data_IF_541028542930
#
_entry.id   IF_541028542930
#
_cell.length_a   1.000
_cell.length_b   1.000
_cell.length_c   1.000
_cell.angle_alpha   90.00
_cell.angle_beta   90.00
_cell.angle_gamma   90.00
#
_symmetry.space_group_name_H-M   'P 1'
#
loop_
_entity.id
_entity.type
_entity.pdbx_description
1 polymer ?
#
# COMPACT_ATOMS: atom_id res chain seq x y z
N UNK A 1 16.67 13.76 7.23
CA UNK A 1 16.31 12.85 8.57
C UNK A 1 15.32 13.47 9.19
N UNK A 2 14.05 12.34 9.78
CA UNK A 2 12.92 13.27 9.98
C UNK A 2 12.64 12.69 11.52
N UNK A 3 12.43 13.35 12.82
CA UNK A 3 11.75 12.69 13.93
C UNK A 3 10.92 11.62 14.08
N UNK A 4 10.70 10.32 14.32
CA UNK A 4 9.68 9.69 13.96
C UNK A 4 8.19 10.15 14.61
N UNK A 5 8.09 11.20 15.33
CA UNK A 5 7.08 11.93 15.89
C UNK A 5 6.11 12.86 14.33
N UNK A 6 7.08 12.62 13.19
CA UNK A 6 6.73 13.22 11.98
C UNK A 6 5.42 12.73 11.79
N UNK A 7 5.90 10.78 11.37
CA UNK A 7 4.83 10.30 11.01
C UNK A 7 3.63 9.95 12.24
N UNK A 8 3.46 10.56 13.90
CA UNK A 8 2.38 10.11 14.26
C UNK A 8 2.80 8.62 14.49
N UNK A 9 1.62 7.83 14.66
CA UNK A 9 0.78 6.54 15.14
C UNK A 9 1.75 5.41 13.90
N UNK A 10 1.89 5.99 12.74
CA UNK A 10 2.51 5.07 11.78
C UNK A 10 3.18 5.96 10.95
N UNK A 11 4.71 4.93 10.46
CA UNK A 11 5.82 5.32 10.10
C UNK A 11 5.49 4.53 9.09
N UNK A 12 6.10 4.73 7.53
CA UNK A 12 6.04 3.71 6.53
C UNK A 12 6.73 3.42 6.23
N UNK A 13 8.21 3.99 7.03
CA UNK A 13 9.88 3.44 6.87
C UNK A 13 10.42 2.92 7.79
N UNK A 14 9.34 2.18 8.43
CA UNK A 14 9.39 1.49 9.69
C UNK A 14 8.28 0.11 9.33
N UNK A 15 7.75 0.32 8.74
CA UNK A 15 6.39 -0.54 8.24
C UNK A 15 6.81 -1.55 7.24
N UNK A 16 6.91 -2.86 7.30
CA UNK A 16 7.34 -4.18 6.46
C UNK A 16 6.33 -4.32 5.55
N UNK A 17 6.19 -4.47 4.47
CA UNK A 17 5.79 -5.07 3.56
C UNK A 17 5.73 -6.59 4.21
N UNK A 18 4.35 -7.27 4.18
CA UNK A 18 4.40 -8.93 4.03
C UNK A 18 2.97 -9.07 4.04
N UNK A 19 2.10 -10.58 4.01
CA UNK A 19 1.43 -11.16 3.47
C UNK A 19 1.33 -12.53 2.83
N UNK A 20 0.36 -13.14 2.92
CA UNK A 20 0.67 -14.55 2.00
C UNK A 20 0.51 -13.98 0.38
N UNK A 21 1.63 -15.16 -0.14
CA UNK A 21 1.93 -14.89 -1.64
C UNK A 21 2.68 -13.44 -1.64
N UNK A 22 3.27 -12.79 -0.89
CA UNK A 22 4.34 -11.77 -1.15
C UNK A 22 5.85 -12.62 -1.15
N UNK A 23 5.99 -12.68 -1.82
CA UNK A 23 7.37 -12.64 -2.29
C UNK A 23 8.74 -11.37 -1.99
N UNK A 24 9.55 -11.49 -0.94
CA UNK A 24 10.24 -10.48 -0.61
C UNK A 24 11.65 -10.38 -1.26
N UNK A 25 12.03 -11.82 -2.13
CA UNK A 25 13.36 -11.84 -2.80
C UNK A 25 14.32 -11.97 -1.74
N UNK A 26 14.29 -11.91 -0.12
CA UNK A 26 15.15 -11.82 0.63
C UNK A 26 15.80 -10.43 0.93
N UNK A 27 15.36 -9.76 0.60
CA UNK A 27 15.48 -8.32 1.29
C UNK A 27 14.01 -7.75 2.44
N UNK A 28 14.45 -6.78 3.00
CA UNK A 28 12.87 -6.35 3.19
C UNK A 28 12.25 -4.78 2.02
N UNK A 29 11.14 -4.84 2.05
CA UNK A 29 10.54 -3.76 1.53
C UNK A 29 9.81 -3.17 2.69
N UNK A 30 9.73 -1.53 2.65
CA UNK A 30 9.06 -0.75 3.11
C UNK A 30 8.12 -0.16 2.60
N UNK A 31 6.58 -0.31 3.37
CA UNK A 31 5.56 0.20 2.85
C UNK A 31 5.71 2.16 2.37
N UNK A 32 6.80 2.67 2.58
CA UNK A 32 7.13 4.05 2.52
C UNK A 32 7.21 4.25 1.20
N UNK A 33 7.64 5.24 0.22
CA UNK A 33 8.06 5.34 -0.77
C UNK A 33 8.25 7.01 -0.80
N UNK A 34 9.24 7.24 -2.06
CA UNK A 34 9.82 9.02 -2.31
C UNK A 34 9.55 8.70 -3.39
N UNK A 35 8.88 10.13 -4.21
CA UNK A 35 8.59 10.63 -5.17
C UNK A 35 9.12 12.07 -5.88
N UNK A 36 9.64 11.70 -6.72
CA UNK A 36 10.21 12.69 -7.82
C UNK A 36 9.08 13.13 -8.99
N UNK A 37 8.31 14.54 -8.93
CA UNK A 37 7.61 14.79 -10.10
C UNK A 37 6.42 13.86 -10.33
N UNK A 38 5.68 13.08 -9.11
CA UNK A 38 4.66 12.32 -9.49
C UNK A 38 5.42 10.21 -9.64
N UNK A 39 6.47 10.59 -9.80
CA UNK A 39 7.44 8.94 -10.32
C UNK A 39 7.74 8.73 -8.95
N UNK A 40 7.51 6.98 -8.87
CA UNK A 40 8.41 6.24 -7.94
C UNK A 40 9.63 6.63 -7.81
N UNK A 41 10.14 6.24 -7.17
CA UNK A 41 11.91 6.18 -6.78
C UNK A 41 11.97 4.27 -6.74
N UNK A 42 12.73 3.66 -7.14
CA UNK A 42 12.88 2.44 -6.31
C UNK A 42 13.70 2.36 -4.89
N UNK A 43 12.90 1.40 -4.24
CA UNK A 43 13.51 0.87 -3.23
C UNK A 43 14.99 0.06 -3.42
N UNK A 44 16.04 0.15 -2.28
CA UNK A 44 17.32 -0.19 -2.14
C UNK A 44 17.09 -0.61 -1.04
N UNK A 45 17.93 -1.78 -0.76
CA UNK A 45 18.50 -2.62 0.17
C UNK A 45 19.42 -2.11 0.82
N UNK A 46 20.32 -1.06 0.72
CA UNK A 46 21.78 -0.56 1.28
C UNK A 46 22.02 0.65 0.29
N UNK A 47 22.87 1.62 1.23
CA UNK A 47 22.91 2.75 0.47
C UNK A 47 24.43 2.86 0.03
N UNK A 48 24.58 2.13 -0.30
CA UNK A 48 25.96 1.77 -1.31
C UNK A 48 24.91 1.73 -3.10
N UNK A 49 24.08 0.91 -2.86
CA UNK A 49 22.83 0.89 -4.01
C UNK A 49 22.24 1.93 -4.36
N UNK A 50 22.00 2.93 -3.63
CA UNK A 50 21.54 4.84 -3.44
C UNK A 50 22.75 5.03 -4.38
N UNK A 51 23.46 5.30 -3.79
CA UNK A 51 25.07 5.72 -4.89
C UNK A 51 25.16 5.80 -5.64
N UNK A 52 25.01 4.20 -6.14
CA UNK A 52 25.89 3.77 -7.11
C UNK A 52 24.93 2.81 -7.67
N UNK A 53 23.47 3.29 -8.46
CA UNK A 53 22.12 2.48 -9.13
C UNK A 53 22.44 1.91 -10.24
N UNK A 54 22.34 0.70 -10.18
CA UNK A 54 22.57 -0.25 -11.38
C UNK A 54 20.47 0.01 -12.22
N UNK A 55 20.73 -0.05 -13.43
CA UNK A 55 19.26 0.14 -14.35
C UNK A 55 19.22 -1.60 -14.40
N UNK A 56 17.14 -1.69 -13.68
CA UNK A 56 17.17 -3.38 -13.85
C UNK A 56 16.52 -3.67 -15.08
N UNK A 57 17.12 -4.46 -15.74
CA UNK A 57 16.54 -5.00 -17.79
C UNK A 57 15.39 -5.44 -17.68
N UNK A 58 14.78 -5.76 -16.32
CA UNK A 58 13.39 -6.68 -16.81
C UNK A 58 11.99 -5.73 -15.88
N UNK A 59 12.08 -4.33 -16.08
CA UNK A 59 11.20 -3.19 -15.67
C UNK A 59 10.93 -2.79 -16.72
N UNK A 60 9.37 -2.15 -16.50
CA UNK A 60 9.03 -1.52 -18.20
C UNK A 60 9.98 0.44 -18.12
N UNK A 61 10.48 0.27 -16.92
CA UNK A 61 11.29 1.81 -16.95
C UNK A 61 12.59 1.24 -16.47
N UNK A 62 13.46 0.81 -17.34
CA UNK A 62 15.07 0.19 -17.09
C UNK A 62 15.82 1.78 -16.50
N UNK A 63 15.66 2.80 -16.99
CA UNK A 63 16.38 4.45 -16.83
C UNK A 63 15.54 4.60 -15.52
N UNK A 64 14.54 4.76 -15.28
CA UNK A 64 13.47 4.93 -14.39
C UNK A 64 13.89 4.25 -12.98
N UNK A 65 14.92 2.94 -13.40
CA UNK A 65 15.20 2.11 -11.96
C UNK A 65 16.56 2.30 -11.39
N UNK A 66 16.98 3.60 -12.24
CA UNK A 66 18.01 4.12 -11.29
C UNK A 66 18.11 5.15 -10.44
N UNK A 67 16.56 6.13 -10.46
CA UNK A 67 16.36 7.01 -8.95
C UNK A 67 15.59 6.15 -8.14
N UNK A 68 16.48 6.68 -7.12
CA UNK A 68 16.46 4.92 -6.04
C UNK A 68 16.77 5.64 -4.70
N UNK A 69 16.08 4.83 -3.72
CA UNK A 69 16.03 5.87 -2.26
C UNK A 69 16.51 4.61 -1.54
N UNK A 70 16.80 5.18 -0.17
CA UNK A 70 17.20 3.54 1.12
C UNK A 70 16.49 4.74 2.29
N UNK A 71 16.14 3.74 3.19
CA UNK A 71 15.90 4.33 4.56
C UNK A 71 16.70 3.78 5.89
N UNK A 72 16.86 4.06 6.42
CA UNK A 72 17.61 3.74 8.21
C UNK A 72 16.92 4.23 9.18
N UNK A 73 16.31 3.66 10.30
CA UNK A 73 15.49 4.08 11.28
C UNK A 73 15.98 3.65 12.64
N UNK A 74 15.81 4.59 13.98
CA UNK A 74 16.12 3.99 15.21
C UNK A 74 15.68 4.72 16.15
N UNK A 75 15.11 4.23 17.14
CA UNK A 75 14.15 4.84 17.93
C UNK A 75 13.87 6.69 18.07
N UNK A 76 14.55 7.26 17.64
CA UNK A 76 14.03 8.68 17.59
C UNK A 76 13.95 9.42 16.29
N UNK A 77 14.35 8.55 15.23
CA UNK A 77 13.92 9.07 13.70
C UNK A 77 14.36 8.70 12.85
N UNK A 78 13.79 8.99 11.65
CA UNK A 78 13.94 8.03 10.31
C UNK A 78 14.96 9.02 9.51
N UNK A 79 15.49 7.85 8.79
CA UNK A 79 16.37 9.26 7.93
C UNK A 79 16.11 8.02 6.24
N UNK A 80 16.38 9.10 5.74
CA UNK A 80 15.81 9.05 3.92
C UNK A 80 16.72 9.34 3.34
N UNK A 81 17.35 8.56 2.61
CA UNK A 81 18.64 8.87 1.29
C UNK A 81 17.59 8.59 -0.22
N UNK A 82 18.19 9.92 -1.04
CA UNK A 82 17.19 9.19 -2.30
C UNK A 82 18.23 9.89 -3.46
N UNK A 83 18.46 9.00 -4.65
CA UNK A 83 19.17 9.46 -5.63
C UNK A 83 18.46 10.06 -6.47
N UNK A 84 18.46 11.60 -6.76
CA UNK A 84 17.53 11.99 -8.29
C UNK A 84 18.50 12.50 -8.85
N UNK A 85 19.67 12.14 -9.48
CA UNK A 85 20.87 12.14 -10.33
C UNK A 85 20.88 13.72 -10.71
N UNK A 86 20.65 14.14 -11.90
CA UNK A 86 20.96 15.31 -12.04
C UNK A 86 19.35 16.41 -11.53
N UNK A 87 18.98 16.41 -10.84
CA UNK A 87 17.79 17.33 -10.77
C UNK A 87 17.90 17.64 -9.46
N UNK A 88 17.79 18.54 -9.14
CA UNK A 88 17.96 19.56 -7.80
C UNK A 88 16.60 19.52 -6.98
N UNK A 89 16.74 18.78 -6.11
CA UNK A 89 15.36 18.49 -5.37
C UNK A 89 14.84 20.01 -4.29
N UNK A 90 15.54 20.90 -4.60
CA UNK A 90 15.01 22.42 -4.11
C UNK A 90 14.00 22.88 -5.01
N UNK A 91 14.28 22.48 -6.55
CA UNK A 91 13.87 22.87 -7.26
C UNK A 91 12.62 21.96 -8.49
N UNK A 92 12.40 20.96 -7.55
CA UNK A 92 11.32 19.85 -8.32
C UNK A 92 10.33 19.30 -7.15
N UNK A 93 9.91 18.83 -7.65
CA UNK A 93 8.69 18.26 -6.49
C UNK A 93 8.79 17.16 -5.98
N UNK A 94 9.50 17.02 -4.99
CA UNK A 94 9.79 15.93 -3.92
C UNK A 94 9.24 15.42 -2.74
N UNK A 95 8.64 14.70 -3.06
CA UNK A 95 7.26 13.67 -1.69
C UNK A 95 7.57 12.35 -1.00
N UNK A 96 7.34 12.42 0.48
CA UNK A 96 7.13 11.04 0.38
C UNK A 96 5.80 10.53 1.14
N UNK A 97 5.76 9.49 1.11
CA UNK A 97 4.42 8.92 1.81
C UNK A 97 4.97 8.73 3.33
N UNK A 98 3.56 9.20 3.78
CA UNK A 98 3.02 9.19 5.15
C UNK A 98 2.12 8.94 5.76
N UNK A 99 1.22 8.30 5.02
CA UNK A 99 -0.14 7.57 5.05
C UNK A 99 -0.44 6.52 4.97
N UNK A 100 -0.96 5.68 5.48
CA UNK A 100 -1.74 4.40 4.85
C UNK A 100 -2.20 4.04 3.90
N UNK A 101 -3.39 5.09 4.44
CA UNK A 101 -4.51 5.33 3.13
C UNK A 101 -5.30 6.72 3.20
N UNK A 102 -6.49 7.07 2.16
CA UNK A 102 -6.41 8.10 1.97
C UNK A 102 -8.30 8.07 2.26
N UNK A 103 -9.13 7.11 2.00
CA UNK A 103 -10.14 7.01 2.89
C UNK A 103 -10.26 5.29 3.24
N UNK A 104 -10.24 5.13 4.48
CA UNK A 104 -10.98 3.55 5.34
C UNK A 104 -11.23 4.49 6.52
N UNK A 105 -12.67 3.51 6.67
CA UNK A 105 -13.39 4.36 7.71
C UNK A 105 -13.23 3.18 8.93
N UNK A 106 -12.74 3.68 9.89
CA UNK A 106 -12.33 2.75 11.39
C UNK A 106 -13.24 1.80 11.69
N UNK A 107 -14.72 2.20 11.50
CA UNK A 107 -16.04 1.33 11.92
C UNK A 107 -16.89 0.88 10.69
N UNK A 108 -17.50 -0.74 10.92
CA UNK A 108 -18.60 -0.63 10.18
C UNK A 108 -19.63 0.16 10.36
N UNK A 109 -20.74 0.08 8.90
CA UNK A 109 -21.78 0.66 8.83
C UNK A 109 -21.81 2.06 8.59
N UNK A 110 -20.56 2.30 8.17
CA UNK A 110 -20.67 3.82 7.56
C UNK A 110 -21.10 3.45 5.97
N UNK A 111 -22.23 3.36 5.39
CA UNK A 111 -22.40 3.11 4.31
C UNK A 111 -23.21 4.47 3.41
N UNK A 112 -23.41 4.10 2.43
CA UNK A 112 -23.78 4.62 1.25
C UNK A 112 -23.09 6.45 0.88
N UNK A 113 -21.56 5.92 1.13
CA UNK A 113 -20.82 7.06 1.09
C UNK A 113 -20.15 7.15 -0.77
N UNK A 114 -20.22 8.22 -1.41
CA UNK A 114 -20.16 9.00 -2.46
C UNK A 114 -18.33 9.64 -2.81
N UNK A 115 -17.62 8.72 -3.30
CA UNK A 115 -16.02 9.14 -3.62
C UNK A 115 -16.33 9.78 -5.33
N UNK A 116 -16.13 10.75 -5.50
CA UNK A 116 -15.91 11.06 -6.80
C UNK A 116 -14.85 12.17 -7.13
N UNK A 117 -14.83 12.58 -8.39
CA UNK A 117 -13.86 13.55 -9.01
C UNK A 117 -12.83 13.98 -8.38
N UNK A 118 -12.08 12.60 -7.31
CA UNK A 118 -10.62 12.66 -6.58
C UNK A 118 -9.23 12.65 -7.83
N UNK A 119 -8.57 13.36 -7.51
CA UNK A 119 -6.92 12.83 -7.85
C UNK A 119 -6.21 11.87 -6.19
N UNK A 120 -6.08 10.41 -6.37
CA UNK A 120 -6.07 10.32 -5.15
C UNK A 120 -4.88 9.25 -5.20
N UNK A 121 -3.77 9.92 -4.86
CA UNK A 121 -2.72 9.29 -4.52
C UNK A 121 -1.64 9.27 -3.59
N UNK A 122 -0.26 8.82 -3.46
CA UNK A 122 0.73 8.03 -3.14
C UNK A 122 0.25 7.59 -1.59
N UNK A 123 -0.11 6.72 -1.37
CA UNK A 123 -0.43 6.22 -0.01
C UNK A 123 0.38 5.00 -0.05
N UNK A 124 0.89 4.71 1.51
CA UNK A 124 1.76 3.64 1.76
C UNK A 124 1.11 2.90 2.12
N UNK A 125 0.44 2.07 1.35
CA UNK A 125 -0.96 0.56 1.64
C UNK A 125 0.11 -0.91 1.68
N UNK A 126 -0.42 -1.38 2.26
CA UNK A 126 0.18 -2.88 2.79
C UNK A 126 -0.23 -3.77 1.80
N UNK A 127 -0.05 -5.13 1.62
CA UNK A 127 0.10 -6.18 1.15
C UNK A 127 -1.38 -6.57 1.47
N UNK A 128 -2.35 -6.60 0.20
CA UNK A 128 -3.38 -7.02 0.40
C UNK A 128 -3.98 -8.32 0.24
N UNK A 129 -3.28 -9.31 1.04
CA UNK A 129 -3.79 -10.74 0.57
C UNK A 129 -5.04 -10.85 0.78
N UNK A 130 -5.55 -11.96 0.25
CA UNK A 130 -6.77 -12.43 0.43
C UNK A 130 -7.35 -12.98 1.47
N UNK A 131 -6.31 -13.48 2.75
CA UNK A 131 -6.12 -13.57 3.67
C UNK A 131 -6.11 -12.22 5.07
N UNK A 132 -5.62 -11.23 5.00
CA UNK A 132 -5.36 -10.68 5.58
C UNK A 132 -6.83 -9.12 5.45
N UNK A 133 -6.51 -7.84 6.32
CA UNK A 133 -7.19 -7.37 6.37
C UNK A 133 -6.57 -5.87 5.19
N UNK A 134 -7.64 -6.11 4.37
CA UNK A 134 -7.57 -5.19 2.69
C UNK A 134 -7.49 -4.11 2.99
N UNK A 135 -6.62 -2.72 3.64
CA UNK A 135 -6.45 -1.53 3.27
C UNK A 135 -5.51 -0.80 2.30
N UNK A 136 -6.45 -0.58 1.15
CA UNK A 136 -6.35 -0.26 -0.46
C UNK A 136 -6.00 1.67 -0.03
N UNK A 137 -5.72 2.69 -0.72
CA UNK A 137 -5.65 3.72 -1.11
C UNK A 137 -7.75 4.37 -0.64
N UNK A 138 -8.39 3.75 -1.19
CA UNK A 138 -9.88 3.82 -1.09
C UNK A 138 -10.04 2.59 -0.64
N UNK A 139 -10.67 2.33 0.75
CA UNK A 139 -11.12 0.84 1.19
C UNK A 139 -12.57 0.73 1.71
N UNK A 140 -13.28 -0.13 1.77
CA UNK A 140 -15.18 -0.21 2.13
C UNK A 140 -14.71 -0.86 3.38
N UNK A 141 -13.85 -1.34 4.14
CA UNK A 141 -14.05 -2.12 5.02
C UNK A 141 -15.18 -2.70 5.70
N UNK A 142 -15.79 -3.35 5.23
CA UNK A 142 -17.15 -3.99 5.26
C UNK A 142 -18.50 -3.52 5.03
N UNK A 143 -18.28 -2.20 4.52
CA UNK A 143 -19.50 -1.26 4.50
C UNK A 143 -20.39 -1.38 3.32
N UNK A 144 -21.70 -0.89 3.12
CA UNK A 144 -22.44 -1.46 2.00
C UNK A 144 -22.59 0.19 1.15
N UNK A 145 -22.56 0.11 -0.35
CA UNK A 145 -23.18 1.26 -1.29
C UNK A 145 -22.61 1.83 -1.28
N UNK A 146 -21.12 1.53 -1.21
CA UNK A 146 -20.79 3.02 -1.77
C UNK A 146 -20.00 2.85 -3.23
N UNK A 147 -20.40 4.52 -3.30
CA UNK A 147 -20.06 4.78 -4.91
C UNK A 147 -18.58 5.13 -5.25
N UNK A 148 -17.82 4.66 -5.92
CA UNK A 148 -16.49 4.76 -6.10
C UNK A 148 -16.05 5.40 -7.80
N UNK A 149 -16.32 6.69 -7.63
CA UNK A 149 -16.50 6.82 -9.26
C UNK A 149 -15.35 8.42 -10.11
N UNK A 150 -15.33 8.37 -11.35
CA UNK A 150 -14.73 9.71 -11.37
C UNK A 150 -13.37 10.06 -10.93
N UNK A 151 -12.57 8.94 -10.54
CA UNK A 151 -11.78 9.08 -9.91
C UNK A 151 -10.00 9.14 -10.90
N UNK A 152 -9.09 9.56 -10.32
CA UNK A 152 -7.80 9.08 -10.83
C UNK A 152 -6.84 9.02 -9.69
N UNK A 153 -6.87 7.60 -9.94
CA UNK A 153 -6.24 6.77 -8.49
C UNK A 153 -4.47 6.05 -8.92
N UNK A 154 -3.34 6.32 -7.80
CA UNK A 154 -2.01 5.92 -8.62
C UNK A 154 -1.12 6.31 -7.69
N UNK A 155 0.00 5.87 -7.51
CA UNK A 155 1.10 5.21 -6.93
C UNK A 155 0.86 4.79 -5.23
N UNK A 156 -0.26 3.54 -5.23
CA UNK A 156 -0.40 3.04 -4.44
C UNK A 156 0.81 2.52 -4.36
N UNK A 157 1.83 1.60 -3.04
CA UNK A 157 2.09 0.75 -2.77
C UNK A 157 1.66 -0.29 -2.94
N UNK A 158 1.06 -0.85 -2.77
CA UNK A 158 0.60 -2.18 -3.04
C UNK A 158 -0.89 -1.85 -3.68
N UNK A 159 -2.11 -1.38 -2.78
CA UNK A 159 -3.49 -1.38 -3.33
C UNK A 159 -4.34 -0.26 -3.83
N UNK A 160 -4.78 0.07 -5.15
CA UNK A 160 -5.60 1.16 -4.71
C UNK A 160 -6.66 1.38 -4.42
N UNK A 161 -7.66 0.41 -4.76
CA UNK A 161 -9.15 0.09 -4.12
C UNK A 161 -9.09 -0.93 -3.80
N UNK A 162 -9.85 -1.22 -2.39
CA UNK A 162 -9.88 -2.40 -1.79
C UNK A 162 -11.52 -2.48 -1.21
N UNK A 163 -12.05 -3.68 -1.75
CA UNK A 163 -13.85 -3.74 -1.17
C UNK A 163 -13.54 -4.52 -0.19
N UNK A 164 -12.89 -5.09 0.78
CA UNK A 164 -13.18 -6.12 1.10
C UNK A 164 -12.71 -6.55 2.88
N UNK A 165 -11.87 -7.22 3.43
CA UNK A 165 -11.83 -7.76 4.43
C UNK A 165 -11.63 -6.96 5.76
N UNK A 166 -12.31 -7.46 6.58
CA UNK A 166 -12.40 -6.92 8.24
C UNK A 166 -11.22 -8.11 9.17
N UNK A 167 -10.83 -6.81 9.63
CA UNK A 167 -9.48 -7.55 10.19
C UNK A 167 -9.85 -8.92 11.30
N UNK A 168 -10.92 -9.31 12.00
CA UNK A 168 -11.35 -9.71 12.95
C UNK A 168 -11.95 -11.70 12.25
N UNK A 169 -12.11 -11.17 10.69
CA UNK A 169 -12.01 -12.17 10.15
C UNK A 169 -10.90 -12.99 9.83
N UNK A 170 -9.59 -12.90 9.86
CA UNK A 170 -8.40 -13.02 10.10
C UNK A 170 -7.80 -12.19 9.49
N UNK A 171 -6.18 -12.06 9.84
CA UNK A 171 -5.55 -11.15 9.54
C UNK A 171 -3.79 -11.76 9.41
N UNK A 172 -3.08 -12.40 8.31
CA UNK A 172 -2.09 -12.69 8.14
C UNK A 172 -1.60 -13.72 9.33
N UNK A 173 -2.09 -14.25 10.48
CA UNK A 173 -1.65 -15.22 11.91
C UNK A 173 -1.01 -16.14 11.19
N UNK A 174 -0.73 -16.86 10.08
CA UNK A 174 0.45 -17.55 10.18
C UNK A 174 1.96 -17.32 9.22
N UNK A 175 1.97 -15.63 8.98
CA UNK A 175 2.93 -14.46 8.70
C UNK A 175 4.35 -15.74 8.80
N UNK A 176 4.10 -15.88 10.10
CA UNK A 176 5.61 -16.91 10.28
C UNK A 176 5.74 -18.16 10.09
N UNK A 177 4.61 -18.77 9.79
CA UNK A 177 4.96 -20.52 9.26
C UNK A 177 4.96 -20.11 7.46
N UNK A 178 6.11 -20.51 6.78
CA UNK A 178 6.65 -20.76 5.24
C UNK A 178 6.17 -21.48 5.41
N UNK A 179 5.62 -23.15 5.70
CA UNK A 179 5.34 -24.14 5.52
C UNK A 179 3.73 -24.12 4.88
N UNK A 180 3.45 -23.47 5.28
CA UNK A 180 1.66 -23.36 5.05
C UNK A 180 1.16 -21.85 3.95
N UNK A 181 0.83 -22.34 2.88
CA UNK A 181 0.82 -21.36 1.86
C UNK A 181 -1.21 -20.68 2.47
N UNK A 182 -1.47 -19.64 1.53
CA UNK A 182 -2.36 -18.80 1.90
C UNK A 182 -3.74 -19.35 1.86
N UNK A 183 -3.64 -20.32 0.67
CA UNK A 183 -5.01 -21.32 0.58
C UNK A 183 -5.82 -21.96 1.97
N UNK A 184 -4.82 -22.55 2.81
CA UNK A 184 -5.73 -22.99 3.83
C UNK A 184 -5.93 -21.91 4.54
N UNK A 185 -5.44 -20.38 4.85
CA UNK A 185 -5.77 -19.17 5.60
C UNK A 185 -7.24 -19.07 4.88
N UNK A 186 -7.06 -18.74 3.77
CA UNK A 186 -8.36 -18.20 2.39
C UNK A 186 -9.65 -18.90 2.89
N UNK A 187 -9.38 -20.27 3.06
CA UNK A 187 -10.16 -21.49 3.86
C UNK A 187 -10.96 -20.42 5.03
N UNK A 188 -9.97 -20.60 5.91
CA UNK A 188 -10.12 -20.03 7.69
C UNK A 188 -10.63 -18.63 7.06
N UNK A 189 -9.92 -17.60 6.82
CA UNK A 189 -11.13 -16.37 7.09
C UNK A 189 -12.06 -16.51 6.43
N UNK A 190 -12.11 -17.33 5.07
CA UNK A 190 -13.62 -17.28 5.08
C UNK A 190 -14.89 -17.93 6.18
N UNK A 191 -14.93 -19.04 6.12
CA UNK A 191 -15.23 -19.29 7.73
C UNK A 191 -15.65 -18.22 8.94
N UNK A 192 -14.48 -17.64 9.26
CA UNK A 192 -14.75 -16.27 10.18
C UNK A 192 -14.96 -15.33 9.82
N UNK A 193 -15.08 -14.70 8.41
CA UNK A 193 -15.69 -13.82 8.31
C UNK A 193 -17.27 -14.01 8.37
N UNK A 194 -18.17 -15.35 7.68
CA UNK A 194 -19.35 -15.82 8.21
C UNK A 194 -19.81 -15.55 9.31
N UNK A 195 -18.93 -16.10 10.62
CA UNK A 195 -18.96 -15.99 12.10
C UNK A 195 -18.98 -14.58 12.53
N UNK A 196 -18.26 -13.72 11.72
CA UNK A 196 -18.54 -12.13 11.76
C UNK A 196 -19.80 -11.36 11.86
N UNK A 197 -20.43 -12.19 10.76
CA UNK A 197 -21.45 -11.84 10.41
C UNK A 197 -21.54 -10.92 9.02
N UNK A 198 -20.43 -11.82 8.38
CA UNK A 198 -20.45 -11.05 6.84
C UNK A 198 -21.50 -11.71 6.26
N UNK A 199 -22.70 -11.27 5.38
CA UNK A 199 -23.37 -11.46 4.66
C UNK A 199 -23.99 -10.42 3.85
N UNK A 200 -24.44 -11.06 2.74
CA UNK A 200 -24.83 -10.27 1.58
C UNK A 200 -25.81 -8.64 1.55
N UNK A 201 -26.72 -8.96 2.45
CA UNK A 201 -27.80 -7.71 3.06
C UNK A 201 -26.77 -6.91 4.12
N UNK A 202 -26.04 -7.08 4.10
CA UNK A 202 -24.93 -5.99 5.36
C UNK A 202 -23.67 -5.19 4.80
N UNK A 203 -23.26 -5.76 3.78
CA UNK A 203 -22.00 -6.13 3.23
C UNK A 203 -21.63 -5.71 1.75
N UNK A 204 -21.11 -5.18 0.47
CA UNK A 204 -21.00 -5.05 -0.21
C UNK A 204 -22.00 -4.28 -1.39
N UNK A 205 -22.43 -4.54 -1.94
CA UNK A 205 -22.86 -3.48 -3.28
C UNK A 205 -22.30 -2.30 -3.65
N UNK A 206 -21.31 -2.64 -3.30
CA UNK A 206 -20.64 -1.44 -4.43
C UNK A 206 -20.80 -1.06 -5.54
N UNK A 207 -20.61 0.13 -5.94
CA UNK A 207 -20.50 0.84 -7.83
C UNK A 207 -19.01 1.42 -7.78
N UNK A 208 -18.46 0.93 -8.17
CA UNK A 208 -16.94 1.67 -8.56
C UNK A 208 -17.06 1.33 -10.23
N UNK A 209 -17.29 2.26 -10.69
CA UNK A 209 -16.88 2.91 -11.89
C UNK A 209 -16.16 4.00 -12.40
N UNK A 210 -15.76 4.23 -13.75
CA UNK A 210 -15.29 5.25 -14.27
C UNK A 210 -14.07 5.90 -13.56
N UNK A 211 -13.44 4.64 -12.99
CA UNK A 211 -12.84 5.53 -12.62
C UNK A 211 -10.42 5.22 -13.36
N UNK A 212 -9.88 6.14 -13.35
CA UNK A 212 -8.65 5.39 -14.20
C UNK A 212 -7.39 5.63 -13.13
N UNK A 213 -7.06 4.14 -13.03
CA UNK A 213 -6.20 3.44 -11.87
C UNK A 213 -4.29 3.12 -12.45
N UNK A 214 -3.88 3.41 -11.85
CA UNK A 214 -2.72 3.03 -12.19
C UNK A 214 -1.17 2.98 -11.48
N UNK A 215 -0.32 2.85 -11.56
CA UNK A 215 1.00 2.77 -10.92
C UNK A 215 0.71 2.35 -9.38
N UNK A 216 0.07 1.14 -9.16
CA UNK A 216 -0.16 0.38 -8.17
C UNK A 216 0.43 -0.86 -8.02
N UNK A 217 1.44 -1.18 -7.10
CA UNK A 217 2.68 -1.72 -7.44
C UNK A 217 1.75 -3.54 -7.26
N UNK A 218 0.99 -3.78 -6.16
CA UNK A 218 0.42 -4.80 -6.28
C UNK A 218 -1.02 -5.12 -7.15
N UNK A 219 -1.99 -4.43 -7.14
CA UNK A 219 -3.12 -4.03 -7.98
C UNK A 219 -3.87 -3.27 -7.90
N UNK A 220 -4.63 -2.70 -9.14
CA UNK A 220 -5.36 -1.96 -8.85
C UNK A 220 -6.51 -1.82 -8.54
N UNK A 221 -7.20 -2.92 -7.94
CA UNK A 221 -8.59 -2.90 -7.38
C UNK A 221 -8.27 -5.02 -6.64
N UNK A 222 -8.68 -5.05 -5.71
CA UNK A 222 -9.06 -6.05 -5.02
C UNK A 222 -10.49 -5.89 -3.86
N UNK A 223 -10.72 -7.19 -3.70
CA UNK A 223 -11.98 -7.38 -3.07
C UNK A 223 -12.47 -8.91 -2.82
#
# INVERSE_FOLDING_TARGET
MLPNSFFGSYNPYIDEIYGDWFDNYGRVHHTGEVFLNDKSLYEKETLEKVYHPEALPNVQDPEGSTYTWYCEHNEQETTIWANFHKADPNKELVEISVRRTCFYPEKKGINYLTISGFHISQAATQWAAPTAEQIGMVATHWNKGWIIENNVISNSKCSGITLGKERNSGHNKWLSDTSIDGSLHYIEVTFNAIREGWNKDNIGHHIVRNNTIFACEQTGMCG
#
